data_IF_704320280993
#
_entry.id   IF_704320280993
#
_cell.length_a   1.000
_cell.length_b   1.000
_cell.length_c   1.000
_cell.angle_alpha   90.00
_cell.angle_beta   90.00
_cell.angle_gamma   90.00
#
_symmetry.space_group_name_H-M   'P 1'
#
loop_
_entity.id
_entity.type
_entity.pdbx_description
1 polymer ?
#
# COMPACT_ATOMS: atom_id res chain seq x y z
N UNK A 1 -14.07 27.43 -8.81
CA UNK A 1 -14.01 26.63 -6.96
C UNK A 1 -12.99 25.06 -7.22
N UNK A 2 -12.38 25.16 -6.45
CA UNK A 2 -11.09 24.22 -5.77
C UNK A 2 -9.81 23.84 -6.80
N UNK A 3 -9.37 25.08 -6.40
CA UNK A 3 -7.79 24.74 -6.84
C UNK A 3 -7.59 24.09 -5.40
N UNK A 4 -7.52 22.41 -5.88
CA UNK A 4 -6.71 21.59 -5.18
C UNK A 4 -5.17 22.30 -5.19
N UNK A 5 -4.16 22.58 -4.47
CA UNK A 5 -2.96 23.25 -4.94
C UNK A 5 -2.20 21.55 -5.34
N UNK A 6 -1.87 21.36 -6.31
CA UNK A 6 -1.03 20.16 -6.95
C UNK A 6 0.24 20.68 -6.12
N UNK A 7 0.22 19.47 -4.94
CA UNK A 7 1.04 19.29 -4.28
C UNK A 7 2.54 19.03 -5.17
N UNK A 8 3.81 19.08 -5.68
CA UNK A 8 4.45 18.40 -6.41
C UNK A 8 4.70 17.53 -6.29
N UNK A 9 4.87 16.44 -7.05
CA UNK A 9 5.45 15.22 -7.13
C UNK A 9 6.48 14.78 -6.28
N UNK A 10 7.70 16.04 -6.44
CA UNK A 10 8.73 15.64 -5.42
C UNK A 10 8.50 15.95 -3.93
N UNK A 11 7.97 16.93 -3.62
CA UNK A 11 6.95 16.96 -2.71
C UNK A 11 6.59 16.04 -2.07
N UNK A 12 5.38 15.40 -2.85
CA UNK A 12 4.92 14.28 -2.32
C UNK A 12 5.41 13.28 -1.82
N UNK A 13 6.74 12.49 -2.85
CA UNK A 13 7.69 11.82 -2.79
C UNK A 13 8.31 11.67 -1.33
N UNK A 14 8.92 12.65 -1.06
CA UNK A 14 9.73 12.91 0.00
C UNK A 14 8.48 13.02 1.43
N UNK A 15 7.59 13.22 1.29
CA UNK A 15 6.47 13.50 2.28
C UNK A 15 5.72 12.06 2.74
N UNK A 16 6.36 10.85 1.63
CA UNK A 16 5.13 9.81 1.49
C UNK A 16 6.18 9.00 2.20
N UNK A 17 7.70 9.09 1.50
CA UNK A 17 9.03 8.51 1.99
C UNK A 17 9.06 8.62 3.26
N UNK A 18 9.00 9.72 4.00
CA UNK A 18 9.19 10.06 5.52
C UNK A 18 7.99 9.32 6.59
N UNK A 19 6.59 9.43 5.68
CA UNK A 19 5.33 8.61 6.27
C UNK A 19 6.25 6.79 6.46
N UNK A 20 6.53 6.26 5.15
CA UNK A 20 7.13 5.11 5.75
C UNK A 20 8.32 4.80 6.40
N UNK A 21 9.18 5.52 6.86
CA UNK A 21 10.06 6.06 7.45
C UNK A 21 9.67 5.86 8.91
N UNK A 22 8.41 5.58 9.40
CA UNK A 22 7.78 5.39 10.79
C UNK A 22 6.99 3.98 10.90
N UNK A 23 7.19 3.28 9.48
CA UNK A 23 6.46 1.86 9.64
C UNK A 23 7.16 1.11 10.82
N UNK A 24 8.20 0.87 11.17
CA UNK A 24 8.61 0.09 12.07
C UNK A 24 8.12 0.15 13.31
N UNK A 25 7.92 1.17 13.93
CA UNK A 25 6.83 2.03 14.70
C UNK A 25 5.88 1.58 14.90
N UNK A 26 4.93 2.01 13.12
CA UNK A 26 3.37 1.72 13.87
C UNK A 26 3.30 -0.01 13.68
N UNK A 27 4.50 -0.84 12.77
CA UNK A 27 4.55 -2.28 12.81
C UNK A 27 4.57 -3.01 14.64
N UNK A 28 5.00 -2.41 15.27
CA UNK A 28 5.92 -2.39 16.56
C UNK A 28 4.14 -2.32 17.40
N UNK A 29 3.71 -0.80 17.21
CA UNK A 29 2.96 -0.59 17.92
C UNK A 29 1.38 -1.11 17.82
N UNK A 30 0.94 -1.69 16.49
CA UNK A 30 -0.08 -2.24 16.10
C UNK A 30 0.29 -3.94 16.55
N UNK A 31 -1.22 -4.37 16.93
CA UNK A 31 -1.22 -5.40 16.81
C UNK A 31 -1.59 -6.18 15.41
N UNK A 32 -0.69 -6.92 14.74
CA UNK A 32 -0.78 -7.13 13.42
C UNK A 32 -2.10 -8.01 13.10
N UNK A 33 -2.84 -8.12 14.09
CA UNK A 33 -4.19 -9.16 13.72
C UNK A 33 -5.11 -8.43 12.67
N UNK A 34 -4.64 -7.06 12.17
CA UNK A 34 -5.13 -6.35 11.03
C UNK A 34 -4.22 -6.17 10.37
N UNK A 35 -4.52 -6.17 9.21
CA UNK A 35 -3.41 -5.32 7.75
C UNK A 35 -3.38 -4.22 8.32
N UNK A 36 -2.73 -3.19 7.70
CA UNK A 36 -2.52 -1.87 7.55
C UNK A 36 -1.89 -1.10 6.17
N UNK A 37 -3.55 -0.85 5.98
CA UNK A 37 -3.16 0.22 4.19
C UNK A 37 -1.88 1.40 4.60
N UNK A 38 -1.28 1.01 3.14
CA UNK A 38 0.41 2.07 3.30
C UNK A 38 -0.32 3.63 2.55
N UNK A 39 -1.69 3.91 2.33
CA UNK A 39 -2.11 5.02 2.31
C UNK A 39 -1.66 6.05 2.90
N UNK A 40 -1.69 7.48 1.84
CA UNK A 40 -0.85 8.35 2.86
C UNK A 40 -1.45 8.86 4.07
N UNK A 41 -2.53 8.96 4.41
CA UNK A 41 -3.82 9.16 5.38
C UNK A 41 -3.22 8.03 6.63
N UNK A 42 -3.34 6.42 6.32
CA UNK A 42 -2.84 5.88 7.57
C UNK A 42 -1.48 6.24 7.96
N UNK A 43 -0.55 6.67 6.88
CA UNK A 43 0.72 6.67 7.47
C UNK A 43 1.22 8.52 8.02
N UNK A 44 0.23 8.82 8.05
CA UNK A 44 -0.40 10.28 8.91
C UNK A 44 0.37 11.60 7.66
N UNK A 45 0.50 11.04 6.39
CA UNK A 45 1.24 11.80 5.47
C UNK A 45 0.29 13.39 5.10
N UNK A 46 -1.38 13.47 4.50
CA UNK A 46 -1.82 13.54 4.33
C UNK A 46 -3.35 12.90 4.21
N UNK A 47 -4.16 13.71 4.06
CA UNK A 47 -5.82 12.88 4.75
C UNK A 47 -5.79 12.30 2.89
N UNK A 48 -5.81 11.83 2.09
CA UNK A 48 -5.74 11.24 1.03
C UNK A 48 -5.82 9.36 1.07
N UNK A 49 -6.67 8.80 0.44
CA UNK A 49 -6.42 7.45 0.43
C UNK A 49 -6.19 7.16 -0.99
N UNK A 50 -5.91 5.79 -1.76
CA UNK A 50 -5.14 5.49 -2.71
C UNK A 50 -6.06 5.91 -3.89
N UNK A 51 -7.47 6.09 -3.74
CA UNK A 51 -8.81 6.90 -3.99
C UNK A 51 -8.65 7.76 -4.72
N UNK A 52 -8.05 8.56 -4.57
CA UNK A 52 -7.78 10.29 -4.44
C UNK A 52 -6.46 10.49 -5.19
N UNK A 53 -5.69 9.33 -5.54
CA UNK A 53 -4.42 9.77 -6.13
C UNK A 53 -4.15 9.42 -7.10
N UNK A 54 -3.28 10.26 -7.95
CA UNK A 54 -3.22 10.45 -9.80
C UNK A 54 -2.11 9.17 -10.06
N UNK A 55 -2.05 8.44 -11.14
CA UNK A 55 -1.11 7.48 -11.38
C UNK A 55 0.11 7.89 -11.14
N UNK A 56 0.65 8.91 -11.70
CA UNK A 56 1.99 9.46 -11.37
C UNK A 56 2.36 8.96 -9.57
N UNK A 57 1.30 9.84 -8.91
CA UNK A 57 1.00 9.54 -7.64
C UNK A 57 1.59 7.89 -7.01
N UNK A 58 0.39 6.75 -7.45
CA UNK A 58 0.84 5.86 -7.03
C UNK A 58 1.94 5.00 -7.81
N UNK A 59 2.37 5.25 -8.91
CA UNK A 59 3.64 5.12 -9.45
C UNK A 59 4.69 5.26 -8.15
N UNK A 60 4.99 6.47 -7.83
CA UNK A 60 5.48 6.86 -6.76
C UNK A 60 5.39 6.16 -5.12
N UNK A 61 4.07 5.82 -5.07
CA UNK A 61 4.01 4.90 -3.87
C UNK A 61 4.06 3.69 -3.55
N UNK A 62 4.04 3.00 -5.58
CA UNK A 62 4.17 1.76 -5.57
C UNK A 62 6.25 1.42 -5.53
N UNK A 63 6.72 2.27 -5.85
CA UNK A 63 8.09 2.21 -5.71
C UNK A 63 8.60 2.64 -4.63
N UNK A 64 8.16 3.47 -3.90
CA UNK A 64 8.32 3.82 -2.55
C UNK A 64 8.52 2.68 -1.32
N UNK A 65 7.45 1.86 -1.49
CA UNK A 65 6.89 1.00 -0.56
C UNK A 65 7.59 -0.44 -0.94
N UNK A 66 8.28 -0.65 -2.41
CA UNK A 66 9.13 -1.83 -2.49
C UNK A 66 10.15 -1.43 -2.17
N UNK A 67 10.68 -0.28 -2.41
CA UNK A 67 12.28 -0.02 -1.91
C UNK A 67 12.40 -0.37 -0.58
N UNK A 68 11.74 0.63 0.21
CA UNK A 68 11.34 0.35 1.68
C UNK A 68 11.28 -1.12 2.18
N UNK A 69 10.57 -1.93 1.71
CA UNK A 69 10.12 -3.41 2.04
C UNK A 69 11.22 -4.31 1.49
N UNK A 70 12.31 -3.71 0.85
CA UNK A 70 13.40 -4.45 0.17
C UNK A 70 12.95 -5.31 -0.97
N UNK A 71 11.84 -4.94 -1.94
CA UNK A 71 11.45 -6.03 -3.02
C UNK A 71 12.18 -5.13 -4.15
N UNK A 72 13.55 -4.92 -4.32
CA UNK A 72 14.14 -4.06 -5.04
C UNK A 72 14.87 -5.04 -6.31
N UNK A 73 14.71 -4.61 -7.34
CA UNK A 73 14.75 -5.32 -8.92
C UNK A 73 14.45 -5.74 -9.78
N UNK A 74 13.41 -6.72 -8.83
CA UNK A 74 12.54 -7.82 -9.38
C UNK A 74 11.49 -8.30 -8.51
N UNK A 75 10.28 -7.64 -8.20
CA UNK A 75 9.40 -8.00 -7.20
C UNK A 75 8.77 -9.41 -7.27
N UNK A 76 8.93 -10.21 -8.71
CA UNK A 76 8.56 -11.49 -8.74
C UNK A 76 9.36 -12.61 -7.80
N UNK A 77 10.73 -11.83 -7.72
CA UNK A 77 11.08 -12.60 -7.21
C UNK A 77 11.15 -12.54 -5.43
N UNK A 78 9.95 -12.06 -4.65
CA UNK A 78 9.78 -12.27 -3.31
C UNK A 78 8.41 -12.48 -3.46
N UNK A 79 7.59 -12.53 -4.65
CA UNK A 79 6.53 -13.13 -4.62
C UNK A 79 6.29 -14.56 -4.11
N UNK A 80 5.34 -14.51 -2.69
CA UNK A 80 5.47 -15.99 -2.23
C UNK A 80 3.74 -16.67 -2.56
N UNK A 81 3.15 -15.72 -2.72
CA UNK A 81 1.93 -16.18 -3.76
C UNK A 81 0.83 -15.43 -4.00
N UNK A 82 -0.47 -15.77 -4.95
CA UNK A 82 -1.43 -14.99 -5.80
C UNK A 82 -2.98 -15.68 -5.11
N UNK A 83 -3.78 -14.94 -5.00
CA UNK A 83 -4.80 -15.00 -4.44
C UNK A 83 -6.25 -14.37 -5.32
N UNK A 84 -7.38 -14.92 -5.51
CA UNK A 84 -8.50 -13.68 -5.38
C UNK A 84 -9.23 -14.30 -4.25
N UNK A 85 -9.93 -12.96 -3.92
CA UNK A 85 -10.87 -13.09 -2.57
C UNK A 85 -12.09 -11.69 -3.12
N UNK A 86 -12.98 -12.55 -2.94
CA UNK A 86 -14.18 -11.26 -2.94
C UNK A 86 -14.10 -9.69 -1.84
N UNK A 87 -14.92 -8.46 -2.86
CA UNK A 87 -14.41 -7.41 -1.80
C UNK A 87 -15.58 -7.45 -1.13
N UNK A 88 -14.99 -6.90 0.37
CA UNK A 88 -15.88 -6.89 1.40
C UNK A 88 -17.59 -6.34 0.84
N UNK A 89 -18.64 -6.88 1.69
CA UNK A 89 -19.50 -6.31 0.80
C UNK A 89 -20.44 -4.67 1.18
N UNK A 90 -19.79 -4.27 1.94
CA UNK A 90 -19.62 -2.50 1.68
C UNK A 90 -18.32 -1.85 1.05
N UNK A 91 -17.61 -2.62 0.28
CA UNK A 91 -16.93 -2.18 -0.58
C UNK A 91 -17.58 -1.15 -1.98
N UNK A 92 -16.56 0.05 -1.80
CA UNK A 92 -16.96 0.94 -2.80
C UNK A 92 -16.77 0.22 -4.63
N UNK A 93 -16.25 -0.38 -4.59
CA UNK A 93 -15.73 -1.21 -6.03
C UNK A 93 -15.79 -2.61 -5.44
N UNK A 94 -17.34 -3.48 -6.03
CA UNK A 94 -17.68 -4.45 -5.62
C UNK A 94 -16.87 -5.35 -6.59
N UNK A 95 -16.67 -6.62 -6.30
CA UNK A 95 -16.36 -7.64 -7.49
C UNK A 95 -15.03 -8.75 -6.49
N UNK A 96 -13.90 -9.21 -7.36
CA UNK A 96 -13.64 -9.84 -7.47
C UNK A 96 -11.87 -9.30 -7.05
N UNK A 97 -11.09 -9.13 -6.09
CA UNK A 97 -9.78 -8.85 -5.77
C UNK A 97 -8.74 -9.73 -6.14
N UNK A 98 -8.19 -9.32 -7.10
CA UNK A 98 -6.61 -9.79 -7.17
C UNK A 98 -5.74 -9.77 -5.98
N UNK A 99 -5.12 -10.41 -5.39
CA UNK A 99 -4.15 -10.05 -4.05
C UNK A 99 -2.35 -10.82 -4.38
N UNK A 100 -1.56 -10.08 -4.44
CA UNK A 100 -0.24 -10.70 -4.31
C UNK A 100 0.69 -10.09 -3.45
N UNK A 101 1.07 -11.22 -2.96
CA UNK A 101 1.92 -11.50 -1.52
C UNK A 101 3.18 -11.81 -1.75
N UNK A 102 4.19 -10.49 -0.90
CA UNK A 102 5.47 -10.56 -1.16
C UNK A 102 6.15 -11.07 0.66
N UNK A 103 7.08 -11.39 0.47
CA UNK A 103 8.13 -11.82 1.52
C UNK A 103 8.89 -10.22 1.94
N UNK A 104 9.16 -9.79 3.06
CA UNK A 104 9.24 -8.16 2.96
C UNK A 104 11.11 -8.75 3.70
N UNK A 105 11.54 -7.09 4.12
CA UNK A 105 12.92 -7.25 4.65
C UNK A 105 12.54 -7.08 6.20
N UNK A 106 11.71 -7.18 6.90
CA UNK A 106 10.71 -6.99 7.80
C UNK A 106 10.51 -8.56 8.27
N UNK A 107 10.93 -9.33 9.22
CA UNK A 107 10.71 -10.49 9.98
C UNK A 107 9.33 -10.58 10.25
N UNK A 108 8.21 -11.28 9.48
CA UNK A 108 7.20 -11.66 9.76
C UNK A 108 5.84 -10.80 9.29
N UNK A 109 6.55 -9.71 8.36
CA UNK A 109 5.45 -9.10 8.25
C UNK A 109 5.28 -9.12 6.37
N UNK A 110 4.37 -9.04 5.37
CA UNK A 110 4.24 -9.37 4.38
C UNK A 110 3.69 -8.31 3.64
N UNK A 111 3.81 -7.57 2.35
CA UNK A 111 3.23 -6.70 2.04
C UNK A 111 2.08 -7.51 0.82
N UNK A 112 0.72 -7.02 1.10
CA UNK A 112 -0.12 -7.17 -0.25
C UNK A 112 -0.43 -6.18 -1.22
N UNK A 113 -0.20 -6.48 -2.23
CA UNK A 113 -0.56 -5.52 -3.61
C UNK A 113 -2.05 -5.95 -3.55
N UNK A 114 -3.14 -5.56 -3.79
CA UNK A 114 -4.62 -5.73 -4.01
C UNK A 114 -4.63 -4.57 -5.20
N UNK A 115 -5.18 -5.84 -6.43
CA UNK A 115 -5.61 -5.31 -7.26
C UNK A 115 -7.26 -5.43 -7.96
N UNK A 116 -8.14 -4.25 -7.72
CA UNK A 116 -9.68 -4.34 -8.37
C UNK A 116 -10.00 -4.59 -9.37
N UNK A 117 -11.18 -4.37 -9.43
CA UNK A 117 -11.59 -5.04 -10.88
C UNK A 117 -11.71 -4.34 -11.33
N UNK A 118 -12.00 -2.98 -11.02
CA UNK A 118 -11.88 -1.30 -11.81
C UNK A 118 -10.38 -1.02 -11.94
N UNK A 119 -9.21 -2.32 -12.04
CA UNK A 119 -7.82 -1.61 -12.28
C UNK A 119 -6.90 -1.02 -11.00
N UNK A 120 -7.75 -0.22 -10.17
CA UNK A 120 -7.30 0.33 -8.59
C UNK A 120 -6.39 -0.57 -7.96
N UNK A 121 -5.12 -0.06 -7.96
CA UNK A 121 -4.19 -0.60 -6.81
C UNK A 121 -4.17 -0.24 -5.72
N UNK A 122 -4.13 -0.80 -4.39
CA UNK A 122 -3.59 -0.52 -2.93
C UNK A 122 -2.96 -1.44 -2.72
N UNK A 123 -2.29 -1.13 -1.57
CA UNK A 123 -1.09 -1.73 -0.29
C UNK A 123 -1.18 -1.70 0.83
N UNK A 124 -1.27 -3.47 1.43
CA UNK A 124 -1.61 -3.27 2.77
C UNK A 124 0.04 -3.97 3.25
N UNK A 125 0.02 -3.67 4.49
CA UNK A 125 1.06 -4.62 5.41
C UNK A 125 0.36 -5.09 6.44
N UNK A 126 0.76 -6.31 6.88
CA UNK A 126 0.16 -7.59 7.70
C UNK A 126 1.12 -8.98 8.03
N UNK A 127 0.83 -9.46 8.59
CA UNK A 127 1.05 -11.08 9.29
C UNK A 127 0.82 -11.60 7.80
N UNK A 128 0.94 -13.25 7.94
CA UNK A 128 0.71 -13.99 6.40
C UNK A 128 -0.94 -14.35 6.58
N UNK A 129 -1.75 -13.67 6.31
CA UNK A 129 -3.02 -14.19 5.79
C UNK A 129 -3.81 -13.23 5.04
N UNK A 130 -4.76 -14.31 4.70
CA UNK A 130 -5.71 -13.80 3.60
C UNK A 130 -6.83 -12.77 4.33
N UNK A 131 -6.91 -11.66 3.36
CA UNK A 131 -7.98 -10.34 3.17
C UNK A 131 -9.46 -10.80 2.99
#
# INVERSE_FOLDING_TARGET
MSHNPEIPLESFEQAYAAGLDQLPELIESEIFDTPLPLDPDSLNVEPRTFEELSPLELDIVQKTIFNKLGLTSDPDTHKIREYTTPTPPKATVPGTIKAVVYSTNIEGVFLQELVFPDFRQSWVIGPDQNI
#
